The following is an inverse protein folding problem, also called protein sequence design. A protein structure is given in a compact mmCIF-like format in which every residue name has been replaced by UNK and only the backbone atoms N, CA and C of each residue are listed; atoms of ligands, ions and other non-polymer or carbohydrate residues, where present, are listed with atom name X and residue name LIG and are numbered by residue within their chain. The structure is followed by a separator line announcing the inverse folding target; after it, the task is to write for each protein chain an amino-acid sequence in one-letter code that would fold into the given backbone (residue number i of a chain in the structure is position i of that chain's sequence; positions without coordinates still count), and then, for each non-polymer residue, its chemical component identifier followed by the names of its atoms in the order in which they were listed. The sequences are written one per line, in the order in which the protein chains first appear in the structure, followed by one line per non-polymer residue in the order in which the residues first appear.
data_IF_165906403798
#
_entry.id   IF_165906403798
#
_cell.length_a   1.000
_cell.length_b   1.000
_cell.length_c   1.000
_cell.angle_alpha   90.00
_cell.angle_beta   90.00
_cell.angle_gamma   90.00
#
_symmetry.space_group_name_H-M   'P 1'
#
loop_
_entity.id
_entity.type
_entity.pdbx_description
1 polymer ?
#
# COMPACT_ATOMS: atom_id res chain seq x y z
N UNK A 1 10.86 -13.45 27.07
CA UNK A 1 10.41 -13.18 25.80
C UNK A 1 10.42 -14.47 25.42
N UNK A 2 9.98 -15.73 24.96
CA UNK A 2 10.30 -16.65 24.13
C UNK A 2 9.64 -16.19 22.72
N UNK A 3 10.23 -15.67 21.99
CA UNK A 3 9.66 -14.64 20.37
C UNK A 3 10.02 -16.12 19.74
N UNK A 4 8.90 -16.22 18.67
CA UNK A 4 8.53 -17.63 17.95
C UNK A 4 8.97 -17.32 16.28
N UNK A 5 9.38 -17.74 15.52
CA UNK A 5 9.48 -17.12 13.83
C UNK A 5 8.68 -18.54 12.81
N UNK A 6 8.08 -18.86 11.99
CA UNK A 6 7.78 -19.72 11.29
C UNK A 6 8.09 -20.00 9.97
N UNK A 7 8.84 -21.02 9.28
CA UNK A 7 9.74 -21.21 8.49
C UNK A 7 8.27 -20.60 6.86
N UNK A 8 9.03 -19.82 6.27
CA UNK A 8 8.43 -19.33 5.41
C UNK A 8 7.88 -20.55 3.91
N UNK A 9 8.79 -21.44 4.12
CA UNK A 9 8.35 -22.65 3.55
C UNK A 9 7.98 -24.01 3.70
N UNK A 10 7.43 -24.01 5.42
CA UNK A 10 7.06 -25.16 5.48
C UNK A 10 5.90 -24.77 6.88
N UNK A 11 5.82 -23.80 7.18
CA UNK A 11 4.67 -23.29 8.41
C UNK A 11 5.35 -23.72 9.82
N UNK A 12 5.90 -24.44 10.08
CA UNK A 12 6.86 -25.18 11.28
C UNK A 12 7.62 -23.95 12.13
N UNK A 13 7.02 -23.66 13.23
CA UNK A 13 7.47 -23.14 14.21
C UNK A 13 9.25 -23.26 14.39
N UNK A 14 9.80 -22.04 14.99
CA UNK A 14 11.66 -22.26 15.25
C UNK A 14 11.62 -20.75 16.15
N UNK A 15 12.41 -21.38 16.63
CA UNK A 15 13.33 -20.08 17.65
C UNK A 15 13.57 -18.86 16.95
N UNK A 16 13.42 -17.55 17.11
CA UNK A 16 14.18 -16.36 16.36
C UNK A 16 15.82 -16.59 16.29
N UNK A 17 16.18 -17.17 17.06
CA UNK A 17 17.93 -17.26 16.68
C UNK A 17 18.33 -18.38 15.93
N UNK A 18 17.03 -18.84 14.78
CA UNK A 18 17.59 -19.72 14.30
C UNK A 18 17.33 -18.98 12.87
N UNK A 19 18.78 -19.61 12.00
CA UNK A 19 18.58 -19.00 11.05
C UNK A 19 17.80 -19.64 9.42
N UNK A 20 17.73 -20.62 9.72
CA UNK A 20 17.26 -21.91 8.41
C UNK A 20 16.46 -22.28 9.71
N UNK A 21 15.58 -23.28 8.83
CA UNK A 21 14.09 -23.76 9.19
C UNK A 21 14.66 -25.31 9.86
N UNK A 22 14.22 -25.72 10.96
CA UNK A 22 14.65 -26.96 11.83
C UNK A 22 13.77 -28.22 10.79
N UNK A 23 13.09 -27.89 10.08
CA UNK A 23 12.45 -28.91 9.00
C UNK A 23 12.54 -28.54 7.46
N UNK A 24 12.43 -27.65 7.04
CA UNK A 24 12.35 -27.38 5.39
C UNK A 24 13.88 -27.27 5.08
N UNK A 25 14.55 -26.32 5.92
CA UNK A 25 16.02 -26.15 5.96
C UNK A 25 15.95 -24.76 4.66
N UNK A 26 14.86 -24.00 4.66
CA UNK A 26 14.85 -22.71 4.11
C UNK A 26 15.39 -21.91 5.03
N UNK A 27 15.60 -20.87 4.72
CA UNK A 27 16.08 -19.14 5.39
C UNK A 27 14.74 -18.75 5.96
N UNK A 28 15.04 -18.72 7.47
CA UNK A 28 14.65 -18.20 8.22
C UNK A 28 14.51 -16.97 8.58
N UNK A 29 13.56 -15.66 7.69
CA UNK A 29 12.94 -14.63 7.72
C UNK A 29 13.23 -13.75 9.12
N UNK A 30 13.75 -13.84 10.32
CA UNK A 30 13.86 -13.23 11.70
C UNK A 30 13.35 -11.69 11.23
N UNK A 31 12.52 -11.02 11.49
CA UNK A 31 12.52 -9.81 11.09
C UNK A 31 12.95 -8.88 12.91
N UNK A 32 13.38 -9.43 13.36
CA UNK A 32 14.54 -8.78 14.40
C UNK A 32 15.32 -8.00 13.58
N UNK A 33 15.06 -6.64 12.94
CA UNK A 33 15.53 -5.78 12.58
C UNK A 33 16.68 -6.13 11.75
N UNK A 34 17.03 -5.96 10.25
CA UNK A 34 18.15 -5.94 9.40
C UNK A 34 19.32 -6.67 9.89
N UNK A 35 19.45 -8.33 9.65
CA UNK A 35 20.66 -8.82 9.48
C UNK A 35 20.99 -9.60 8.11
N UNK A 36 19.94 -8.97 6.82
CA UNK A 36 20.47 -9.04 5.77
C UNK A 36 20.44 -7.83 5.03
N UNK A 37 22.18 -7.53 4.72
CA UNK A 37 22.90 -6.18 3.87
C UNK A 37 22.70 -6.35 2.92
N UNK A 38 21.90 -7.13 2.15
CA UNK A 38 21.26 -7.05 0.94
C UNK A 38 20.71 -6.23 0.25
N UNK A 39 21.09 -5.10 -0.32
CA UNK A 39 20.28 -3.57 -0.63
C UNK A 39 20.28 -3.84 -2.35
N UNK A 40 19.21 -3.37 -2.74
CA UNK A 40 19.07 -2.96 -4.51
C UNK A 40 19.01 -1.39 -4.76
N UNK A 41 20.08 -1.23 -5.29
CA UNK A 41 20.63 0.51 -5.31
C UNK A 41 20.58 0.56 -6.57
N UNK A 42 21.11 0.16 -7.74
CA UNK A 42 20.91 0.06 -9.22
C UNK A 42 19.99 -0.90 -9.76
N UNK A 43 19.73 -0.24 -11.04
CA UNK A 43 18.88 -1.33 -11.98
C UNK A 43 19.35 -2.37 -12.21
N UNK A 44 20.67 -2.63 -12.32
CA UNK A 44 21.10 -4.22 -12.76
C UNK A 44 20.94 -5.19 -11.48
N UNK A 45 21.28 -4.37 -10.35
CA UNK A 45 20.84 -5.05 -8.98
C UNK A 45 18.77 -5.04 -8.66
N UNK A 46 18.75 -4.31 -9.55
CA UNK A 46 16.75 -4.57 -9.69
C UNK A 46 16.86 -6.14 -10.27
N UNK A 47 16.85 -5.80 -11.74
CA UNK A 47 16.70 -6.62 -12.73
C UNK A 47 17.30 -7.69 -12.52
N UNK A 48 17.25 -8.75 -12.06
CA UNK A 48 18.51 -10.03 -12.01
C UNK A 48 17.66 -11.09 -12.30
N UNK A 49 18.40 -12.33 -13.34
CA UNK A 49 17.60 -13.77 -13.02
C UNK A 49 17.51 -13.75 -11.66
N UNK A 50 17.93 -14.38 -10.87
CA UNK A 50 17.91 -14.63 -9.53
C UNK A 50 16.31 -13.64 -8.97
N UNK A 51 16.04 -12.57 -8.59
CA UNK A 51 14.90 -11.87 -8.71
C UNK A 51 13.87 -12.56 -9.37
N UNK A 52 13.76 -12.27 -10.73
CA UNK A 52 13.09 -13.05 -11.36
C UNK A 52 12.97 -14.42 -11.39
N UNK A 53 13.60 -15.35 -11.13
CA UNK A 53 13.19 -16.94 -10.11
C UNK A 53 12.52 -16.81 -8.94
N UNK A 54 13.18 -16.30 -8.01
CA UNK A 54 12.47 -15.81 -6.84
C UNK A 54 10.65 -15.19 -6.80
N UNK A 55 10.57 -14.62 -7.84
CA UNK A 55 9.16 -14.47 -8.18
C UNK A 55 7.98 -15.53 -9.04
N UNK A 56 9.00 -15.80 -9.53
CA UNK A 56 7.99 -16.94 -10.19
C UNK A 56 8.07 -18.18 -9.89
N UNK A 57 9.24 -18.72 -8.64
CA UNK A 57 9.23 -20.16 -8.31
C UNK A 57 8.56 -20.23 -6.76
N UNK A 58 8.54 -19.30 -6.17
CA UNK A 58 8.16 -18.98 -4.49
C UNK A 58 6.72 -18.86 -4.72
N UNK A 59 5.69 -19.39 -3.79
CA UNK A 59 4.12 -19.51 -3.53
C UNK A 59 4.48 -18.56 -2.92
N UNK A 60 3.72 -16.85 -2.45
CA UNK A 60 3.28 -16.22 -1.49
C UNK A 60 2.51 -16.86 -1.01
N UNK A 61 2.37 -17.46 0.73
CA UNK A 61 1.60 -18.69 1.25
C UNK A 61 0.90 -17.41 2.19
N UNK A 62 -0.37 -17.90 2.27
CA UNK A 62 -1.38 -17.21 3.54
C UNK A 62 -0.93 -16.40 4.78
N UNK A 63 0.17 -17.26 5.13
CA UNK A 63 0.66 -17.27 6.14
C UNK A 63 1.72 -16.05 6.34
N UNK A 64 2.75 -16.05 5.31
CA UNK A 64 3.69 -15.31 4.90
C UNK A 64 2.73 -13.65 4.70
N UNK A 65 1.41 -13.58 3.75
CA UNK A 65 1.00 -12.56 3.72
C UNK A 65 0.30 -11.95 4.83
N UNK A 66 0.14 -12.67 5.78
CA UNK A 66 -0.43 -12.09 7.04
C UNK A 66 0.62 -11.51 7.94
N UNK A 67 1.97 -12.10 7.76
CA UNK A 67 3.00 -11.45 8.72
C UNK A 67 3.54 -10.40 7.96
N UNK A 68 3.24 -10.06 7.04
CA UNK A 68 3.33 -8.73 6.19
C UNK A 68 2.51 -7.95 6.37
N UNK A 69 1.44 -8.63 6.32
CA UNK A 69 -0.04 -7.29 7.07
C UNK A 69 0.84 -7.02 8.72
N UNK A 70 0.63 -8.00 9.36
CA UNK A 70 1.01 -8.16 10.93
C UNK A 70 2.18 -6.53 10.93
N UNK A 71 3.09 -7.36 10.48
CA UNK A 71 4.42 -5.70 10.36
C UNK A 71 4.12 -4.69 10.07
N UNK A 72 3.40 -4.27 8.74
CA UNK A 72 2.89 -2.94 8.57
C UNK A 72 2.20 -2.53 9.55
N UNK A 73 1.33 -3.06 10.53
CA UNK A 73 0.59 -2.48 11.52
C UNK A 73 1.45 -2.64 12.55
N UNK A 74 2.56 -2.89 13.00
CA UNK A 74 3.42 -2.67 14.38
C UNK A 74 4.19 -1.76 13.90
N UNK A 75 4.54 -1.36 12.50
CA UNK A 75 5.29 -0.42 12.01
C UNK A 75 4.83 0.92 12.18
N UNK A 76 3.30 0.83 12.15
CA UNK A 76 2.15 1.82 12.73
C UNK A 76 2.32 2.41 14.22
N UNK A 77 2.45 0.85 14.88
CA UNK A 77 1.79 0.77 16.20
C UNK A 77 2.72 1.55 17.18
N UNK A 78 4.47 1.22 16.27
CA UNK A 78 5.61 1.70 16.96
C UNK A 78 5.73 3.16 16.98
N UNK A 79 5.19 4.25 15.31
CA UNK A 79 5.74 5.45 15.16
C UNK A 79 3.93 6.39 15.47
N UNK A 80 2.95 6.04 16.22
CA UNK A 80 1.79 7.06 16.37
C UNK A 80 1.73 7.77 17.26
N UNK A 81 1.85 8.80 17.02
CA UNK A 81 2.23 9.97 18.05
C UNK A 81 0.43 10.63 18.51
N UNK A 82 -0.34 10.00 19.89
CA UNK A 82 -1.53 10.24 19.60
C UNK A 82 -0.94 11.55 20.78
N UNK A 83 -1.63 12.63 20.86
CA UNK A 83 -1.79 13.91 21.66
C UNK A 83 -3.10 13.61 22.65
N UNK A 84 -2.83 15.11 23.85
CA UNK A 84 -5.12 14.95 24.47
C UNK A 84 -5.14 15.39 23.56
N UNK A 85 -7.02 15.11 23.48
CA UNK A 85 -7.87 16.19 22.80
C UNK A 85 -7.62 16.47 21.29
N UNK A 86 -7.33 15.45 20.57
CA UNK A 86 -6.77 15.18 19.44
C UNK A 86 -8.22 15.47 18.72
N UNK A 87 -8.07 16.40 17.37
CA UNK A 87 -9.50 16.19 16.40
C UNK A 87 -9.68 15.24 15.87
N UNK A 88 -10.75 14.95 14.94
CA UNK A 88 -10.69 13.61 14.12
C UNK A 88 -9.63 13.96 13.32
N UNK A 89 -9.98 14.99 12.53
CA UNK A 89 -8.78 15.42 11.01
C UNK A 89 -7.08 15.01 11.87
N UNK A 90 -6.99 15.57 13.25
CA UNK A 90 -5.48 15.75 13.74
C UNK A 90 -5.16 14.08 14.31
N UNK A 91 -6.52 13.04 14.43
CA UNK A 91 -6.02 11.79 14.71
C UNK A 91 -5.95 10.78 12.97
N UNK A 92 -6.82 11.63 12.06
CA UNK A 92 -6.01 10.59 10.88
C UNK A 92 -4.65 10.84 10.55
N UNK A 93 -4.47 12.18 10.67
CA UNK A 93 -3.21 12.97 10.13
C UNK A 93 -2.46 12.05 11.29
N UNK A 94 -2.33 12.19 12.29
CA UNK A 94 -1.37 11.00 13.04
C UNK A 94 -1.43 9.67 12.69
N UNK A 95 -2.25 9.03 12.45
CA UNK A 95 -2.31 7.45 11.53
C UNK A 95 -1.81 7.61 9.87
N UNK A 96 -1.78 8.43 9.52
CA UNK A 96 -1.32 8.75 8.34
C UNK A 96 0.16 9.01 8.16
N UNK A 97 1.08 10.43 9.48
CA UNK A 97 2.21 10.11 9.12
C UNK A 97 2.86 9.34 9.80
N UNK A 98 2.31 8.31 10.59
CA UNK A 98 3.22 7.17 11.16
C UNK A 98 3.36 6.06 9.91
N UNK A 99 2.87 6.42 8.79
CA UNK A 99 3.37 5.66 7.16
C UNK A 99 3.39 6.49 6.15
N UNK A 100 3.30 8.01 5.97
CA UNK A 100 3.95 8.58 4.96
C UNK A 100 3.76 10.50 5.62
N UNK A 101 4.94 11.08 5.07
CA UNK A 101 4.82 12.74 5.99
C UNK A 101 3.33 13.36 5.30
N UNK A 102 2.73 13.89 6.15
CA UNK A 102 1.42 14.67 5.86
C UNK A 102 2.05 15.90 5.39
N UNK A 103 1.78 16.46 4.50
CA UNK A 103 2.32 18.36 4.40
C UNK A 103 0.76 18.73 3.49
N UNK A 104 1.23 20.37 4.14
CA UNK A 104 -0.17 21.48 3.67
C UNK A 104 0.48 21.96 2.46
N UNK A 105 -0.50 22.06 1.33
CA UNK A 105 0.12 23.19 0.15
C UNK A 105 -0.66 24.15 0.34
N UNK A 106 -0.36 25.62 0.35
CA UNK A 106 -0.70 26.69 0.81
C UNK A 106 -1.71 27.21 -0.55
N UNK A 107 -2.07 26.83 -2.04
CA UNK A 107 -2.00 26.77 -3.10
C UNK A 107 -2.63 25.87 -3.61
N UNK A 108 -4.25 26.11 -4.35
CA UNK A 108 -3.59 25.28 -5.41
C UNK A 108 -5.70 24.24 -4.88
N UNK A 109 -6.59 24.39 -6.09
CA UNK A 109 -7.90 23.66 -5.79
C UNK A 109 -8.21 22.53 -6.20
N UNK A 110 -6.95 21.74 -5.85
CA UNK A 110 -6.66 20.22 -5.49
C UNK A 110 -7.14 19.79 -4.73
N UNK A 111 -7.77 18.26 -4.46
CA UNK A 111 -7.91 17.79 -3.19
C UNK A 111 -6.74 17.74 -2.40
N UNK A 112 -5.78 16.41 -2.93
CA UNK A 112 -4.67 16.20 -2.55
C UNK A 112 -3.72 15.44 -3.87
N UNK A 113 -2.53 14.74 -2.91
CA UNK A 113 -1.72 14.17 -4.05
C UNK A 113 -0.63 13.20 -3.47
N UNK A 114 -0.61 12.12 -3.21
CA UNK A 114 0.28 11.03 -2.86
C UNK A 114 1.42 10.55 -3.77
N UNK A 115 2.55 10.58 -3.65
CA UNK A 115 4.08 10.48 -4.07
C UNK A 115 4.95 10.65 -3.09
N UNK A 116 6.34 9.69 -3.32
CA UNK A 116 7.08 9.57 -2.61
C UNK A 116 7.53 9.62 -0.97
N UNK A 117 6.46 8.62 -0.62
CA UNK A 117 5.96 8.90 1.10
C UNK A 117 5.74 10.42 1.54
N UNK A 118 5.10 11.33 0.63
CA UNK A 118 4.27 12.23 1.17
C UNK A 118 2.76 12.47 0.59
N UNK A 119 1.94 12.65 1.75
CA UNK A 119 0.58 12.88 1.44
C UNK A 119 0.41 14.55 1.44
N UNK A 120 0.04 15.46 0.10
CA UNK A 120 0.07 16.60 0.88
C UNK A 120 -1.77 17.09 0.19
N UNK A 121 -1.77 17.74 1.11
CA UNK A 121 -3.40 18.34 1.54
C UNK A 121 -3.15 19.19 1.20
N UNK A 122 -4.52 20.24 0.64
CA UNK A 122 -4.84 21.47 0.38
C UNK A 122 -5.79 21.69 2.01
N UNK A 123 -4.69 23.08 2.75
CA UNK A 123 -5.08 23.47 3.69
C UNK A 123 -6.75 24.42 3.74
N UNK A 124 -6.78 24.68 2.54
CA UNK A 124 -8.29 25.50 2.61
C UNK A 124 -9.56 24.82 2.50
N UNK A 125 -9.55 23.47 2.15
CA UNK A 125 -10.51 22.90 2.37
C UNK A 125 -10.93 22.45 4.03
N UNK A 126 -12.19 22.13 4.11
CA UNK A 126 -12.50 21.63 5.36
C UNK A 126 -12.43 20.29 6.15
N UNK A 127 -12.06 20.53 7.24
CA UNK A 127 -11.59 18.71 8.02
C UNK A 127 -12.17 17.33 7.05
N UNK A 128 -13.74 17.69 6.63
CA UNK A 128 -14.35 16.75 6.07
C UNK A 128 -13.48 16.02 5.10
N UNK A 129 -13.49 17.16 3.86
CA UNK A 129 -12.95 17.35 2.76
C UNK A 129 -11.04 16.53 3.13
N UNK A 130 -10.19 17.34 4.04
CA UNK A 130 -9.15 16.86 4.20
C UNK A 130 -8.91 15.10 4.91
N UNK A 131 -10.01 15.08 5.81
CA UNK A 131 -9.94 13.44 6.27
C UNK A 131 -10.02 12.40 5.30
N UNK A 132 -11.21 13.20 3.85
CA UNK A 132 -11.59 11.96 3.10
C UNK A 132 -10.25 12.14 2.20
N UNK A 133 -9.21 13.30 1.59
CA UNK A 133 -8.02 12.99 1.21
C UNK A 133 -7.00 12.08 1.87
N UNK A 134 -6.73 12.39 3.14
CA UNK A 134 -6.00 11.58 4.12
C UNK A 134 -6.47 9.87 3.87
N UNK A 135 -7.04 9.84 3.95
CA UNK A 135 -8.07 8.33 3.65
C UNK A 135 -7.69 7.94 2.76
N UNK A 136 -7.69 8.64 1.71
CA UNK A 136 -7.85 8.07 -0.35
C UNK A 136 -6.32 8.14 -0.25
N UNK A 137 -5.38 9.04 -0.04
CA UNK A 137 -3.92 8.73 -0.43
C UNK A 137 -2.85 7.82 0.39
N UNK A 138 -3.54 7.72 1.89
CA UNK A 138 -2.95 6.75 2.72
C UNK A 138 -3.08 5.43 2.21
N UNK A 139 -4.38 5.18 1.31
CA UNK A 139 -4.90 3.96 0.93
C UNK A 139 -3.44 3.68 -0.50
N UNK A 140 -3.67 4.74 -1.33
CA UNK A 140 -2.47 4.48 -2.63
C UNK A 140 -1.07 4.00 -1.51
N UNK A 141 -0.55 4.81 -0.14
CA UNK A 141 0.68 4.36 0.20
C UNK A 141 0.65 3.11 0.62
N UNK A 142 -1.00 2.36 1.60
CA UNK A 142 -0.39 1.39 2.33
C UNK A 142 -0.21 -0.21 0.59
N UNK A 143 -1.43 0.40 -0.02
CA UNK A 143 -1.50 -0.33 -1.20
C UNK A 143 0.49 -0.71 -1.80
N UNK A 144 0.89 0.38 -1.65
CA UNK A 144 2.14 0.34 -2.47
C UNK A 144 3.12 -0.48 -1.07
N UNK A 145 2.69 -0.04 0.27
CA UNK A 145 3.75 -0.84 1.17
C UNK A 145 3.24 -2.01 1.45
N UNK A 146 2.15 -2.88 1.39
CA UNK A 146 2.21 -4.33 0.98
C UNK A 146 3.04 -4.70 -0.30
N UNK A 147 2.75 -4.17 -1.46
CA UNK A 147 3.95 -4.67 -2.46
C UNK A 147 5.37 -4.57 -2.38
N UNK A 148 5.64 -3.61 -2.08
CA UNK A 148 7.01 -3.62 -0.91
C UNK A 148 7.68 -4.58 -0.21
N UNK A 149 6.50 -4.56 0.86
CA UNK A 149 6.93 -6.36 2.11
C UNK A 149 6.77 -7.64 1.48
N UNK A 150 6.08 -7.62 0.44
CA UNK A 150 6.24 -8.77 -0.18
C UNK A 150 7.43 -9.10 -1.47
N UNK A 151 7.98 -7.85 -1.68
CA UNK A 151 9.05 -7.94 -2.35
C UNK A 151 10.17 -8.20 -1.54
N UNK A 152 10.48 -7.21 -0.21
CA UNK A 152 11.69 -7.30 0.83
C UNK A 152 11.34 -8.85 0.78
N UNK A 153 10.08 -9.13 1.41
CA UNK A 153 9.98 -10.84 1.53
C UNK A 153 10.59 -11.78 0.98
N UNK A 154 10.24 -11.83 -0.33
CA UNK A 154 10.59 -12.31 -1.53
C UNK A 154 12.06 -12.30 -1.76
N UNK A 155 13.01 -11.54 -1.93
CA UNK A 155 14.01 -11.10 -2.09
C UNK A 155 14.91 -11.16 -1.02
N UNK A 156 14.60 -11.02 0.41
CA UNK A 156 15.40 -11.13 1.20
C UNK A 156 16.13 -9.58 1.09
N UNK A 157 15.97 -8.46 1.20
CA UNK A 157 16.51 -7.62 0.80
C UNK A 157 16.30 -6.28 1.70
N UNK A 158 16.71 -5.31 2.10
CA UNK A 158 15.87 -4.17 2.35
C UNK A 158 15.28 -3.24 1.80
N UNK A 159 14.70 -2.32 2.47
CA UNK A 159 14.19 -1.26 2.08
C UNK A 159 15.00 -0.32 1.42
N UNK A 160 15.03 -0.31 0.15
CA UNK A 160 15.70 1.21 -0.13
C UNK A 160 14.92 2.19 -1.60
N UNK A 161 15.82 3.21 -1.36
CA UNK A 161 14.95 4.33 -2.32
C UNK A 161 14.89 3.94 -4.24
N UNK A 162 15.77 2.54 -4.37
CA UNK A 162 15.17 1.71 -5.87
C UNK A 162 13.98 1.10 -5.93
N UNK A 163 14.00 0.27 -4.55
CA UNK A 163 13.01 -0.69 -4.34
C UNK A 163 11.10 0.69 -4.48
N UNK A 164 11.55 1.86 -3.54
CA UNK A 164 10.16 2.06 -3.95
C UNK A 164 9.76 3.22 -5.22
N UNK A 165 11.21 3.03 -5.74
CA UNK A 165 11.21 3.49 -7.19
C UNK A 165 10.60 2.76 -8.33
N UNK A 166 11.15 1.48 -8.10
CA UNK A 166 10.48 0.37 -8.65
C UNK A 166 8.72 0.34 -8.31
N UNK A 167 8.22 0.55 -7.13
CA UNK A 167 6.69 0.30 -6.85
C UNK A 167 6.61 1.85 -7.33
N UNK A 168 7.05 2.57 -6.93
CA UNK A 168 6.41 4.26 -7.82
C UNK A 168 5.74 4.19 -8.98
N UNK A 169 6.77 3.35 -9.71
CA UNK A 169 6.83 3.68 -11.07
C UNK A 169 5.81 2.21 -12.16
N UNK A 170 5.57 1.33 -10.95
CA UNK A 170 4.55 0.07 -11.10
C UNK A 170 3.19 0.55 -11.49
N UNK A 171 3.01 1.63 -10.60
CA UNK A 171 1.80 1.60 -9.78
C UNK A 171 1.15 2.63 -11.46
N UNK A 172 1.99 3.30 -12.24
CA UNK A 172 1.66 3.57 -13.68
C UNK A 172 1.55 3.03 -14.32
N UNK A 173 1.55 1.66 -14.15
CA UNK A 173 0.82 0.73 -15.38
C UNK A 173 -0.88 0.81 -15.11
N UNK A 174 -1.72 0.91 -16.61
CA UNK A 174 -2.87 1.36 -16.13
C UNK A 174 -3.48 0.57 -15.47
N UNK A 175 -3.42 -1.04 -15.67
CA UNK A 175 -4.06 -2.11 -14.83
C UNK A 175 -4.07 -2.07 -12.96
N UNK A 176 -2.77 -1.09 -12.69
CA UNK A 176 -2.24 -1.33 -11.08
C UNK A 176 -2.98 -0.38 -10.75
N UNK A 177 -2.73 0.87 -11.69
CA UNK A 177 -3.14 2.39 -11.12
C UNK A 177 -4.94 1.99 -11.20
N UNK A 178 -5.74 1.35 -11.85
CA UNK A 178 -7.50 0.86 -11.34
C UNK A 178 -7.05 0.00 -10.00
N UNK A 179 -6.46 -1.05 -10.19
CA UNK A 179 -6.49 -1.53 -8.49
C UNK A 179 -6.17 -0.62 -7.55
N UNK A 180 -5.67 0.37 -7.37
CA UNK A 180 -5.32 1.36 -6.91
C UNK A 180 -6.22 2.20 -6.16
N UNK A 181 -6.71 2.77 -7.38
CA UNK A 181 -7.85 3.74 -7.36
C UNK A 181 -9.21 2.35 -6.97
N UNK A 182 -9.45 1.79 -7.15
CA UNK A 182 -10.50 0.83 -6.64
C UNK A 182 -10.29 0.65 -4.93
N UNK A 183 -9.16 0.67 -4.33
CA UNK A 183 -8.91 0.36 -2.94
C UNK A 183 -9.17 1.41 -2.43
N UNK A 184 -8.44 2.79 -2.66
CA UNK A 184 -9.20 3.85 -2.02
C UNK A 184 -10.48 4.54 -2.34
N UNK A 185 -11.34 4.15 -3.40
CA UNK A 185 -12.55 4.50 -3.04
C UNK A 185 -13.43 3.25 -2.08
N UNK A 186 -12.74 2.32 -1.71
CA UNK A 186 -13.46 1.06 -1.25
C UNK A 186 -13.04 1.58 -0.06
N UNK A 187 -11.83 1.79 0.42
CA UNK A 187 -11.63 2.01 1.85
C UNK A 187 -12.55 3.84 2.30
N UNK A 188 -12.75 4.40 1.39
CA UNK A 188 -13.47 5.23 1.71
C UNK A 188 -14.91 5.08 2.26
N UNK A 189 -15.46 4.15 1.33
CA UNK A 189 -16.70 3.32 1.36
C UNK A 189 -16.79 2.46 2.98
N UNK A 190 -16.07 2.73 3.33
CA UNK A 190 -15.72 2.18 4.94
C UNK A 190 -16.47 3.05 6.03
N UNK A 191 -15.56 3.81 5.71
CA UNK A 191 -15.00 5.56 6.90
C UNK A 191 -16.26 6.88 6.46
N UNK A 192 -16.24 7.10 5.11
CA UNK A 192 -17.08 8.14 4.73
C UNK A 192 -18.46 7.96 4.98
N UNK A 193 -19.59 8.84 4.88
CA UNK A 193 -20.90 8.21 4.66
C UNK A 193 -20.88 8.35 3.03
N UNK A 194 -22.09 7.28 2.64
CA UNK A 194 -21.99 7.33 1.01
C UNK A 194 -22.18 8.31 0.33
N UNK A 195 -22.80 9.44 0.60
CA UNK A 195 -22.81 10.80 -0.77
C UNK A 195 -22.08 11.48 -0.79
N UNK A 196 -20.37 11.00 0.07
CA UNK A 196 -19.15 11.36 -0.49
C UNK A 196 -17.77 10.74 -1.02
N UNK A 197 -18.37 9.29 -1.05
CA UNK A 197 -17.29 8.31 -1.88
C UNK A 197 -17.66 8.61 -3.10
N UNK A 198 -16.59 8.28 -3.66
CA UNK A 198 -16.83 8.55 -5.55
C UNK A 198 -15.48 7.71 -6.17
N UNK A 199 -15.95 6.77 -7.35
CA UNK A 199 -15.22 5.89 -7.84
C UNK A 199 -15.39 6.60 -9.52
N UNK A 200 -15.21 8.13 -9.07
CA UNK A 200 -14.78 8.58 -10.46
C UNK A 200 -13.53 8.58 -11.05
N UNK A 201 -12.00 8.24 -10.19
CA UNK A 201 -11.07 7.92 -10.83
C UNK A 201 -10.95 6.63 -11.51
N UNK A 202 -11.28 5.40 -10.92
CA UNK A 202 -11.27 4.34 -11.44
C UNK A 202 -12.46 3.98 -12.56
N UNK A 203 -13.30 4.54 -12.73
CA UNK A 203 -14.29 4.99 -13.87
C UNK A 203 -14.02 5.63 -14.67
N UNK A 204 -12.53 6.63 -14.97
CA UNK A 204 -12.11 7.64 -15.75
C UNK A 204 -11.25 6.25 -16.91
N UNK A 205 -10.61 5.40 -15.28
CA UNK A 205 -9.54 4.73 -16.07
C UNK A 205 -10.02 3.32 -16.63
N UNK A 206 -11.27 2.71 -15.95
CA UNK A 206 -11.71 1.85 -17.01
C UNK A 206 -12.23 2.02 -18.12
N UNK A 207 -12.56 3.91 -18.34
CA UNK A 207 -13.12 4.28 -19.92
C UNK A 207 -11.65 4.23 -20.85
N UNK A 208 -10.62 4.58 -20.02
CA UNK A 208 -9.26 4.76 -20.39
C UNK A 208 -8.69 3.10 -21.61
N UNK A 209 -9.34 2.02 -20.95
CA UNK A 209 -9.01 0.86 -20.71
C UNK A 209 -10.11 0.34 -21.94
N UNK A 210 -10.86 0.98 -22.09
CA UNK A 210 -12.04 0.80 -22.94
C UNK A 210 -12.79 -0.18 -22.70
N UNK A 211 -12.75 -0.65 -21.43
CA UNK A 211 -13.82 -1.61 -20.37
C UNK A 211 -13.44 -2.68 -20.75
N UNK A 212 -12.06 -2.91 -21.20
CA UNK A 212 -11.25 -4.81 -21.07
C UNK A 212 -12.02 -5.30 -19.71
N UNK A 213 -13.17 -5.94 -20.40
CA UNK A 213 -13.51 -6.96 -18.72
C UNK A 213 -12.57 -8.28 -18.42
N UNK A 214 -11.36 -8.29 -18.87
CA UNK A 214 -10.66 -9.37 -17.91
C UNK A 214 -9.62 -8.55 -17.96
N UNK A 215 -9.02 -7.19 -17.56
CA UNK A 215 -8.25 -6.20 -17.29
C UNK A 215 -9.06 -6.09 -15.81
N UNK A 216 -10.47 -5.56 -16.28
CA UNK A 216 -11.51 -5.02 -15.22
C UNK A 216 -11.90 -5.98 -13.76
N UNK A 217 -12.21 -7.07 -14.55
CA UNK A 217 -12.15 -8.30 -13.32
C UNK A 217 -11.35 -8.41 -12.81
N UNK A 218 -10.11 -8.97 -13.20
CA UNK A 218 -9.12 -9.00 -12.72
C UNK A 218 -8.47 -7.69 -11.03
N UNK A 219 -8.66 -6.64 -11.58
CA UNK A 219 -7.96 -5.68 -10.81
C UNK A 219 -8.98 -5.49 -9.71
N UNK A 220 -10.56 -6.28 -9.93
CA UNK A 220 -11.55 -5.64 -8.55
C UNK A 220 -11.28 -6.72 -7.97
N UNK A 221 -10.73 -8.10 -8.40
CA UNK A 221 -10.34 -9.24 -7.30
C UNK A 221 -8.89 -8.84 -6.68
N UNK A 222 -7.85 -8.51 -7.29
CA UNK A 222 -6.98 -7.78 -6.25
C UNK A 222 -7.29 -6.99 -5.74
N UNK A 223 -8.04 -5.98 -6.32
CA UNK A 223 -8.54 -4.68 -5.44
C UNK A 223 -9.46 -5.10 -4.04
N UNK A 224 -10.18 -6.35 -4.29
CA UNK A 224 -11.07 -6.09 -3.26
C UNK A 224 -10.62 -6.83 -2.33
N UNK A 225 -9.13 -7.51 -2.38
CA UNK A 225 -8.96 -8.31 -1.42
C UNK A 225 -7.29 -8.08 -0.39
N UNK A 226 -6.74 -6.47 -1.68
CA UNK A 226 -6.02 -5.63 -0.67
C UNK A 226 -7.05 -4.17 -0.19
N UNK A 227 -8.03 -4.44 -0.38
CA UNK A 227 -8.84 -3.23 0.50
C UNK A 227 -8.77 -4.13 1.85
N UNK A 228 -9.51 -5.32 1.62
CA UNK A 228 -9.55 -6.13 3.22
C UNK A 228 -8.56 -6.36 4.14
N UNK A 229 -6.95 -6.10 3.24
CA UNK A 229 -6.13 -6.19 3.82
C UNK A 229 -5.60 -4.74 4.33
N UNK A 230 -5.62 -3.40 3.84
CA UNK A 230 -6.04 -2.10 3.99
C UNK A 230 -6.81 -1.99 5.33
N UNK A 231 -8.17 -2.51 4.69
CA UNK A 231 -9.01 -2.31 6.38
C UNK A 231 -8.46 -2.63 7.21
N UNK A 232 -7.37 -3.74 7.59
CA UNK A 232 -6.85 -4.50 8.57
C UNK A 232 -6.28 -3.88 9.22
N UNK A 233 -5.02 -2.87 8.51
CA UNK A 233 -4.51 -2.51 8.83
C UNK A 233 -5.19 -1.09 9.31
N UNK A 234 -5.78 -0.35 8.90
CA UNK A 234 -6.50 0.72 9.28
C UNK A 234 -7.32 0.73 10.64
N UNK A 235 -8.57 -0.28 10.45
CA UNK A 235 -8.97 -0.89 11.53
C UNK A 235 -8.66 -0.63 12.52
N UNK A 236 -7.07 -1.26 12.90
CA UNK A 236 -6.68 -1.24 14.35
C UNK A 236 -6.32 0.00 14.84
N UNK A 237 -6.21 1.31 14.22
CA UNK A 237 -6.23 2.85 14.57
C UNK A 237 -7.66 3.26 14.59
N UNK A 238 -8.08 2.79 13.75
CA UNK A 238 -9.86 4.01 13.20
C UNK A 238 -10.54 2.92 14.09
N UNK A 239 -10.88 3.44 15.69
CA UNK A 239 -11.48 2.52 16.73
C UNK A 239 -13.55 3.08 15.98
N UNK A 240 -14.53 2.65 16.35
CA UNK A 240 -15.81 3.47 16.25
C UNK A 240 -15.75 4.67 16.58
N UNK A 241 -15.23 4.87 17.91
CA UNK A 241 -15.55 6.02 18.34
C UNK A 241 -14.84 7.66 17.16
N UNK A 242 -13.62 7.08 16.85
CA UNK A 242 -12.94 8.06 16.03
C UNK A 242 -14.45 8.30 14.25
N UNK A 243 -14.62 6.70 13.83
CA UNK A 243 -15.18 6.46 12.64
C UNK A 243 -16.41 7.30 12.61
N UNK A 244 -17.64 7.41 14.15
CA UNK A 244 -17.95 7.76 14.30
C UNK A 244 -18.22 9.63 14.23
N UNK A 245 -17.27 9.87 14.56
CA UNK A 245 -16.34 11.41 14.60
C UNK A 245 -16.14 11.45 13.09
N UNK A 246 -15.93 11.16 12.54
CA UNK A 246 -15.55 11.30 11.15
C UNK A 246 -16.90 11.85 10.46
N UNK A 247 -17.91 10.63 10.41
CA UNK A 247 -19.43 11.15 10.10
C UNK A 247 -19.48 12.28 10.40
N UNK A 248 -19.45 12.67 11.57
CA UNK A 248 -20.05 13.92 12.38
C UNK A 248 -19.57 15.12 11.51
N UNK A 249 -17.80 14.82 10.93
CA UNK A 249 -17.57 16.18 10.68
C UNK A 249 -18.07 16.61 9.43
N UNK A 250 -18.62 15.62 8.21
CA UNK A 250 -19.10 15.36 7.34
C UNK A 250 -20.19 16.61 7.52
N UNK A 251 -21.19 15.86 8.42
CA UNK A 251 -22.34 16.84 8.59
C UNK A 251 -22.43 18.40 9.15
N UNK A 252 -21.51 18.35 10.20
CA UNK A 252 -20.95 20.12 10.69
C UNK A 252 -20.50 20.81 9.65
N UNK A 253 -19.75 20.08 8.86
CA UNK A 253 -19.41 21.11 7.48
C UNK A 253 -20.24 21.15 6.74
N UNK A 254 -21.10 20.59 6.50
CA UNK A 254 -22.36 20.46 5.03
C UNK A 254 -21.45 20.56 3.91
N UNK A 255 -20.56 19.53 3.74
CA UNK A 255 -19.59 19.44 2.58
C UNK A 255 -20.69 19.04 1.14
N UNK A 256 -20.02 19.51 0.21
CA UNK A 256 -20.85 19.01 -1.04
C UNK A 256 -21.12 17.71 -1.39
N UNK A 257 -22.14 16.93 -1.92
CA UNK A 257 -22.04 15.46 -2.22
C UNK A 257 -21.14 15.27 -3.35
N UNK A 258 -20.69 14.47 -3.25
CA UNK A 258 -19.61 13.76 -4.47
C UNK A 258 -19.82 12.91 -5.06
N UNK A 259 -20.92 11.95 -4.64
CA UNK A 259 -21.35 10.36 -4.75
C UNK A 259 -21.37 10.17 -6.45
N UNK A 260 -20.39 9.35 -6.94
CA UNK A 260 -20.04 8.44 -7.97
C UNK A 260 -20.01 7.05 -7.99
N UNK A 261 -21.24 6.47 -8.40
CA UNK A 261 -21.15 4.86 -8.24
C UNK A 261 -20.20 4.50 -9.14
N UNK A 262 -19.67 3.57 -8.71
CA UNK A 262 -18.82 2.46 -9.33
C UNK A 262 -19.24 1.87 -11.12
N UNK A 263 -18.24 2.10 -12.13
CA UNK A 263 -18.88 1.87 -13.53
C UNK A 263 -19.54 0.41 -13.30
N UNK A 264 -19.27 -0.99 -12.80
CA UNK A 264 -19.41 -1.99 -12.87
C UNK A 264 -20.42 -2.95 -11.61
N UNK A 265 -21.00 -3.77 -12.22
CA UNK A 265 -21.65 -4.55 -11.56
C UNK A 265 -20.53 -5.58 -10.53
N UNK A 266 -20.90 -6.00 -8.85
CA UNK A 266 -20.13 -6.36 -8.19
C UNK A 266 -20.22 -7.53 -8.10
N UNK A 267 -19.76 -8.43 -9.03
CA UNK A 267 -20.24 -9.96 -8.98
C UNK A 267 -19.95 -10.83 -8.38
N UNK A 268 -18.65 -11.19 -7.88
CA UNK A 268 -17.60 -12.01 -7.06
C UNK A 268 -17.05 -11.85 -5.68
N UNK A 269 -17.75 -12.86 -5.05
CA UNK A 269 -16.94 -12.98 -3.72
C UNK A 269 -15.29 -13.58 -3.52
N UNK A 270 -15.16 -12.90 -2.65
CA UNK A 270 -13.28 -12.88 -1.96
C UNK A 270 -12.77 -14.35 -2.42
N UNK A 271 -11.85 -14.46 -2.73
CA UNK A 271 -11.35 -16.19 -2.39
C UNK A 271 -9.59 -15.74 -2.26
N UNK A 272 -9.00 -16.03 -1.07
CA UNK A 272 -7.89 -15.84 -0.83
C UNK A 272 -6.81 -16.40 -1.77
N UNK A 273 -6.85 -17.58 -1.98
CA UNK A 273 -6.01 -18.42 -2.45
C UNK A 273 -6.08 -17.89 -4.23
N UNK A 274 -7.24 -17.53 -5.05
CA UNK A 274 -6.93 -16.56 -6.05
C UNK A 274 -6.08 -15.27 -5.60
N UNK A 275 -6.45 -14.81 -4.50
CA UNK A 275 -5.70 -13.52 -4.39
C UNK A 275 -4.39 -13.28 -4.38
N UNK A 276 -3.43 -14.40 -3.76
CA UNK A 276 -1.64 -14.37 -4.06
C UNK A 276 -1.69 -14.76 -5.31
N UNK A 277 -2.52 -15.66 -6.23
CA UNK A 277 -2.15 -15.87 -7.55
C UNK A 277 -2.12 -14.87 -8.29
N UNK A 278 -3.29 -14.06 -8.15
CA UNK A 278 -3.31 -12.64 -8.85
C UNK A 278 -2.77 -11.62 -8.79
N UNK A 279 -1.65 -11.38 -7.14
CA UNK A 279 -1.52 -10.32 -7.13
C UNK A 279 0.61 -10.75 -7.38
N UNK A 280 0.84 -12.37 -7.08
CA UNK A 280 2.14 -12.77 -7.63
C UNK A 280 2.39 -12.50 -9.47
N UNK A 281 1.08 -12.73 -10.24
CA UNK A 281 0.58 -12.80 -11.43
C UNK A 281 1.23 -11.39 -11.89
N UNK A 282 0.06 -10.24 -11.25
CA UNK A 282 0.41 -9.07 -10.92
C UNK A 282 1.98 -8.41 -11.12
N UNK A 283 2.60 -8.59 -10.03
CA UNK A 283 4.25 -8.30 -9.86
C UNK A 283 4.86 -8.69 -10.88
N UNK A 284 4.70 -9.79 -11.01
CA UNK A 284 5.61 -11.20 -12.34
C UNK A 284 5.52 -9.92 -13.39
N UNK A 285 4.24 -9.79 -14.40
CA UNK A 285 4.16 -9.24 -15.36
C UNK A 285 4.77 -7.79 -15.08
N UNK A 286 4.13 -6.88 -14.31
CA UNK A 286 5.18 -5.60 -13.73
C UNK A 286 6.81 -6.01 -14.12
N UNK A 287 7.33 -6.59 -13.36
CA UNK A 287 8.74 -6.79 -13.31
C UNK A 287 9.32 -6.44 -14.95
N UNK A 288 8.31 -7.50 -15.49
CA UNK A 288 8.43 -8.56 -17.08
C UNK A 288 8.80 -6.87 -17.73
N UNK A 289 7.29 -6.64 -17.22
CA UNK A 289 6.98 -5.25 -18.26
C UNK A 289 8.42 -3.96 -18.10
N UNK A 290 8.64 -3.88 -16.72
CA UNK A 290 9.49 -2.70 -16.78
C UNK A 290 10.98 -2.79 -16.97
N UNK A 291 11.27 -4.39 -16.72
CA UNK A 291 12.27 -4.36 -17.51
C UNK A 291 12.90 -4.60 -18.82
N UNK A 292 12.39 -3.13 -19.41
CA UNK A 292 12.67 -2.35 -20.47
C UNK A 292 13.31 -1.31 -20.11
N UNK A 293 14.76 -0.91 -21.16
CA UNK A 293 15.42 -0.36 -21.27
C UNK A 293 15.18 1.79 -21.24
N UNK A 294 13.92 1.53 -22.47
CA UNK A 294 12.60 2.75 -22.35
C UNK A 294 12.11 3.19 -20.93
N UNK A 295 12.04 2.33 -19.91
CA UNK A 295 11.14 2.23 -18.81
C UNK A 295 12.33 2.94 -17.15
N UNK A 296 13.94 2.52 -17.61
CA UNK A 296 14.82 2.54 -16.59
C UNK A 296 15.14 4.16 -16.38
N UNK A 297 14.86 5.59 -17.18
CA UNK A 297 15.16 6.54 -16.94
C UNK A 297 13.98 7.40 -16.32
N UNK A 298 13.17 6.53 -15.88
CA UNK A 298 11.07 6.61 -15.25
C UNK A 298 11.69 6.11 -13.81
N UNK A 299 12.27 4.93 -13.64
CA UNK A 299 12.73 4.27 -12.42
C UNK A 299 14.03 5.24 -11.84
N UNK A 300 14.50 5.57 -11.96
CA UNK A 300 15.65 6.39 -12.16
C UNK A 300 15.63 7.85 -11.52
N UNK A 301 14.90 8.37 -12.06
CA UNK A 301 13.93 9.82 -11.88
C UNK A 301 13.11 9.78 -10.40
N UNK A 302 12.19 8.75 -10.37
CA UNK A 302 11.96 8.50 -8.90
C UNK A 302 12.94 7.80 -8.05
N UNK A 303 13.94 7.14 -7.78
CA UNK A 303 14.60 6.87 -6.82
C UNK A 303 14.98 8.40 -6.34
N UNK A 304 15.47 9.22 -7.85
CA UNK A 304 16.24 11.36 -7.18
C UNK A 304 15.13 11.43 -6.24
N UNK A 305 13.53 11.20 -6.19
CA UNK A 305 13.30 12.33 -5.28
C UNK A 305 13.00 11.00 -3.91
N UNK A 306 12.79 9.69 -4.11
CA UNK A 306 13.18 8.98 -2.66
C UNK A 306 13.99 9.47 -1.84
N UNK A 307 15.26 9.78 -2.64
CA UNK A 307 16.53 9.86 -2.09
C UNK A 307 16.38 11.40 -1.34
N UNK A 308 16.09 12.39 -2.10
CA UNK A 308 16.27 13.80 -1.53
C UNK A 308 14.67 13.72 -0.46
N UNK A 309 13.87 12.95 -0.14
CA UNK A 309 13.27 12.32 0.54
C UNK A 309 14.27 12.47 2.41
N UNK A 310 14.74 11.15 2.07
CA UNK A 310 15.53 10.60 3.35
C UNK A 310 16.61 11.54 3.62
N UNK A 311 17.40 12.20 2.76
CA UNK A 311 18.10 13.17 3.11
C UNK A 311 17.81 14.66 4.20
N UNK A 312 16.00 14.82 3.97
CA UNK A 312 15.54 15.83 4.87
C UNK A 312 14.82 15.16 6.15
N UNK A 313 15.22 13.57 6.10
CA UNK A 313 14.65 12.93 7.66
C UNK A 313 15.52 13.11 8.21
N UNK A 314 16.98 12.69 7.91
CA UNK A 314 18.14 12.67 8.51
C UNK A 314 18.98 13.56 8.55
N UNK A 315 18.02 14.92 9.05
CA UNK A 315 18.67 16.21 9.71
C UNK A 315 17.79 17.23 9.94
#
# INVERSE_FOLDING_TARGET
MNDKIYCSCCGVENSINQNYCKDCGEVLHNFKEYETNNEINTIEELFTATHYHQLTDKILRIESYKAIIQNIIETGENEIIYKKKMTPLNRIKAIADAYAKVIYKNRGNTYGEYAYNVICIDKQFDSAIQIATILHELTHHLFNEIIEEILIFLWNVRKTPMLESFIQTMITIPSILLISEYCASSIEKEYLPPEYVSYSSFNSICADLNYDKNIILRAVIIGKSMTESIHQILSTFIDKELEEKIIKEFQINNTKTIAEPICITDIEKSNYILQNVYLMDMIINSYEIMNDKQIYPKIIKNKEYYEKFYEKESA
#
